data_IF_754570639243
#
_entry.id   IF_754570639243
#
_cell.length_a   1.000
_cell.length_b   1.000
_cell.length_c   1.000
_cell.angle_alpha   90.00
_cell.angle_beta   90.00
_cell.angle_gamma   90.00
#
_symmetry.space_group_name_H-M   'P 1'
#
loop_
_entity.id
_entity.type
_entity.pdbx_description
1 polymer ?
#
# COMPACT_ATOMS: atom_id res chain seq x y z
N UNK A 1 1.78 -13.58 18.08
CA UNK A 1 0.54 -12.76 17.17
C UNK A 1 -0.77 -12.90 17.45
N UNK A 2 -1.80 -12.22 17.70
CA UNK A 2 -3.60 -11.87 17.65
C UNK A 2 -3.67 -12.72 16.64
N UNK A 3 -4.67 -13.37 15.64
CA UNK A 3 -5.12 -13.54 14.43
C UNK A 3 -5.88 -11.85 13.50
N UNK A 4 -4.93 -11.92 12.49
CA UNK A 4 -4.89 -10.47 12.21
C UNK A 4 -6.24 -11.32 10.85
N UNK A 5 -7.85 -10.64 10.11
CA UNK A 5 -7.95 -10.78 9.23
C UNK A 5 -7.52 -9.79 7.96
N UNK A 6 -6.71 -10.30 7.37
CA UNK A 6 -5.96 -9.42 6.52
C UNK A 6 -6.99 -9.39 4.98
N UNK A 7 -6.81 -7.95 4.70
CA UNK A 7 -7.78 -7.03 3.29
C UNK A 7 -7.27 -7.04 2.74
N UNK A 8 -5.73 -6.48 2.51
CA UNK A 8 -4.22 -6.61 1.59
C UNK A 8 -3.71 -7.11 1.92
N UNK A 9 -2.61 -7.65 1.02
CA UNK A 9 -1.03 -8.40 1.26
C UNK A 9 -0.05 -8.07 -0.02
N UNK A 10 0.98 -7.01 -0.24
CA UNK A 10 1.48 -7.28 -1.23
C UNK A 10 2.57 -8.01 -1.34
N UNK A 11 2.81 -9.01 -2.01
CA UNK A 11 3.30 -10.35 -2.12
C UNK A 11 4.68 -9.78 -2.53
N UNK A 12 4.54 -8.94 -3.70
CA UNK A 12 5.79 -8.43 -4.63
C UNK A 12 6.65 -7.33 -3.82
N UNK A 13 6.11 -6.51 -2.63
CA UNK A 13 6.54 -5.34 -1.69
C UNK A 13 7.71 -6.33 -0.58
N UNK A 14 6.44 -7.68 -0.20
CA UNK A 14 6.92 -8.33 0.52
C UNK A 14 8.24 -9.46 0.19
N UNK A 15 8.36 -9.94 -1.13
CA UNK A 15 9.05 -10.48 -1.94
C UNK A 15 10.65 -9.64 -1.78
N UNK A 16 10.44 -8.88 -2.30
CA UNK A 16 11.46 -7.72 -2.58
C UNK A 16 12.10 -7.17 -0.85
N UNK A 17 11.17 -7.18 -0.06
CA UNK A 17 11.95 -6.48 1.24
C UNK A 17 12.61 -7.61 2.05
N UNK A 18 11.49 -9.00 2.00
CA UNK A 18 12.64 -9.96 2.28
C UNK A 18 13.56 -10.45 1.60
N UNK A 19 13.84 -10.22 0.86
CA UNK A 19 15.55 -10.55 0.24
C UNK A 19 16.40 -9.51 0.91
N UNK A 20 15.87 -8.12 0.94
CA UNK A 20 16.99 -7.39 1.76
C UNK A 20 17.60 -7.62 2.89
N UNK A 21 16.43 -8.07 3.41
CA UNK A 21 16.39 -9.01 5.31
C UNK A 21 16.94 -9.82 5.38
N UNK A 22 17.70 -11.01 4.62
CA UNK A 22 18.63 -11.89 4.23
C UNK A 22 19.69 -12.12 4.34
N UNK A 23 20.03 -12.84 5.32
CA UNK A 23 21.33 -12.76 5.81
C UNK A 23 22.11 -13.25 4.87
N UNK A 24 23.61 -12.41 4.08
CA UNK A 24 24.16 -12.48 2.55
C UNK A 24 25.23 -14.08 2.78
N UNK A 25 24.59 -15.08 3.41
CA UNK A 25 25.07 -16.25 2.85
C UNK A 25 24.39 -16.88 2.02
N UNK A 26 23.50 -16.47 0.74
CA UNK A 26 22.67 -17.24 -0.45
C UNK A 26 24.02 -15.92 -1.50
N UNK A 27 24.54 -17.70 -2.23
CA UNK A 27 25.57 -17.22 -3.72
C UNK A 27 25.12 -15.40 -4.10
N UNK A 28 25.82 -14.70 -4.44
CA UNK A 28 25.85 -14.25 -5.16
C UNK A 28 25.73 -14.69 -6.86
N UNK A 29 24.24 -14.66 -6.77
CA UNK A 29 23.50 -14.95 -8.13
C UNK A 29 23.34 -13.84 -8.94
N UNK A 30 23.92 -13.39 -9.78
CA UNK A 30 23.43 -12.49 -10.23
C UNK A 30 22.17 -12.03 -10.43
N UNK A 31 21.89 -11.07 -10.23
CA UNK A 31 20.47 -10.34 -9.77
C UNK A 31 20.16 -9.73 -11.57
N UNK A 32 19.85 -10.83 -12.44
CA UNK A 32 18.96 -11.19 -13.64
C UNK A 32 17.85 -11.12 -13.05
N UNK A 33 17.12 -9.82 -12.62
CA UNK A 33 15.69 -9.82 -12.25
C UNK A 33 15.25 -10.43 -14.18
N UNK A 34 14.81 -11.81 -14.17
CA UNK A 34 14.23 -12.12 -15.02
C UNK A 34 12.65 -12.04 -14.38
N UNK A 35 12.44 -11.00 -14.58
CA UNK A 35 10.87 -10.40 -14.78
C UNK A 35 10.15 -11.67 -15.72
N UNK A 36 10.07 -12.52 -15.65
CA UNK A 36 9.39 -13.72 -15.53
C UNK A 36 8.22 -13.63 -15.33
N UNK A 37 7.36 -12.79 -16.01
CA UNK A 37 5.72 -12.36 -15.91
C UNK A 37 5.18 -13.52 -15.63
N UNK A 38 5.02 -14.09 -13.83
CA UNK A 38 4.52 -14.80 -13.61
C UNK A 38 3.28 -14.97 -14.06
N UNK A 39 2.76 -15.94 -14.72
CA UNK A 39 1.43 -16.56 -14.89
C UNK A 39 0.79 -16.50 -14.15
N UNK A 40 0.28 -15.98 -13.15
CA UNK A 40 -0.58 -16.82 -11.74
C UNK A 40 -2.11 -16.81 -12.56
N UNK A 41 -2.47 -17.94 -11.85
CA UNK A 41 -3.84 -18.66 -11.99
C UNK A 41 -4.71 -17.96 -10.85
N UNK A 42 -5.59 -17.32 -11.25
CA UNK A 42 -7.37 -17.18 -11.05
C UNK A 42 -7.53 -17.99 -9.28
N UNK A 43 -6.89 -17.91 -8.61
CA UNK A 43 -7.69 -18.10 -7.23
C UNK A 43 -7.09 -17.14 -6.34
N UNK A 44 -8.24 -16.88 -5.54
CA UNK A 44 -8.45 -15.66 -4.35
C UNK A 44 -6.87 -15.93 -3.50
N UNK A 45 -6.30 -15.04 -3.61
CA UNK A 45 -4.81 -14.76 -2.75
C UNK A 45 -5.48 -15.09 -1.09
N UNK A 46 -5.13 -16.04 -0.75
CA UNK A 46 -5.14 -16.03 0.89
C UNK A 46 -3.61 -16.19 1.04
N UNK A 47 -2.91 -15.51 2.14
CA UNK A 47 -2.26 -15.56 2.53
C UNK A 47 -1.67 -16.57 2.80
N UNK A 48 -0.35 -17.41 2.57
CA UNK A 48 0.00 -19.16 3.24
C UNK A 48 1.11 -18.22 4.33
N UNK A 49 0.80 -19.50 5.33
CA UNK A 49 2.10 -19.33 6.79
C UNK A 49 3.17 -18.64 6.32
N UNK A 50 4.05 -19.45 5.48
CA UNK A 50 4.80 -18.22 4.62
C UNK A 50 5.49 -17.07 4.30
N UNK A 51 4.02 -16.38 4.41
CA UNK A 51 4.38 -15.07 3.64
C UNK A 51 3.74 -14.26 5.12
N UNK A 52 2.91 -15.13 5.87
CA UNK A 52 3.15 -14.45 7.48
C UNK A 52 4.55 -14.40 8.03
N UNK A 53 5.42 -15.42 8.07
CA UNK A 53 6.54 -15.32 8.28
C UNK A 53 7.63 -14.69 7.80
N UNK A 54 7.39 -14.27 6.47
CA UNK A 54 8.56 -13.00 6.14
C UNK A 54 7.83 -11.67 6.56
N UNK A 55 6.25 -11.86 6.50
CA UNK A 55 5.85 -10.34 7.10
C UNK A 55 6.36 -9.93 8.39
N UNK A 56 6.32 -10.31 9.41
CA UNK A 56 6.66 -10.54 10.56
C UNK A 56 8.24 -10.10 10.67
N UNK A 57 9.32 -10.81 10.08
CA UNK A 57 10.41 -10.80 9.27
C UNK A 57 10.87 -9.06 8.69
N UNK A 58 10.11 -8.86 7.85
CA UNK A 58 10.56 -7.67 7.44
C UNK A 58 10.05 -5.92 8.43
N UNK A 59 8.75 -6.67 8.93
CA UNK A 59 8.14 -5.52 9.54
C UNK A 59 9.22 -5.37 11.29
N UNK A 60 9.99 -6.36 11.90
CA UNK A 60 10.80 -6.44 12.56
C UNK A 60 11.90 -5.68 11.90
N UNK A 61 12.23 -5.95 10.81
CA UNK A 61 13.76 -5.46 10.33
C UNK A 61 13.53 -3.69 10.29
N UNK A 62 12.08 -3.54 9.49
CA UNK A 62 11.88 -1.90 9.82
C UNK A 62 11.57 -1.56 10.75
N UNK A 63 11.12 -2.10 12.22
CA UNK A 63 11.35 -1.15 13.49
C UNK A 63 12.39 -1.36 13.97
N UNK A 64 13.31 -2.21 13.95
CA UNK A 64 14.56 -2.36 14.89
C UNK A 64 15.54 -1.45 13.68
N UNK A 65 15.41 -1.04 12.51
CA UNK A 65 15.94 0.45 11.64
C UNK A 65 15.42 1.36 12.07
N UNK A 66 14.37 1.42 12.75
CA UNK A 66 13.94 2.94 12.97
C UNK A 66 13.25 3.19 11.81
N UNK A 67 12.93 2.72 10.84
CA UNK A 67 12.37 3.08 9.30
C UNK A 67 10.21 2.88 9.78
N UNK A 68 9.55 2.83 10.91
CA UNK A 68 8.67 2.59 10.53
C UNK A 68 8.07 4.10 11.67
N UNK A 69 7.79 4.94 11.44
CA UNK A 69 7.11 6.74 12.19
C UNK A 69 5.60 6.36 12.13
N UNK A 70 4.87 7.18 12.73
CA UNK A 70 3.39 7.37 12.73
C UNK A 70 3.33 8.48 11.57
N UNK A 71 1.84 8.43 11.38
CA UNK A 71 0.99 8.93 10.04
C UNK A 71 2.04 11.08 10.38
N UNK A 72 2.39 11.40 11.13
CA UNK A 72 2.57 12.93 11.59
C UNK A 72 4.21 12.65 11.76
N UNK A 73 5.05 11.91 11.62
CA UNK A 73 6.32 11.52 11.84
C UNK A 73 6.87 11.39 10.64
N UNK A 74 8.21 12.28 10.02
CA UNK A 74 8.60 11.88 8.86
C UNK A 74 9.48 10.42 9.04
N UNK A 75 8.78 9.62 8.60
CA UNK A 75 9.65 7.99 7.95
C UNK A 75 9.04 7.24 6.38
N UNK A 76 10.29 7.07 6.42
CA UNK A 76 10.04 6.54 4.95
C UNK A 76 8.74 5.23 4.85
N UNK A 77 8.25 4.63 6.31
CA UNK A 77 7.89 4.06 6.46
C UNK A 77 6.15 4.30 7.66
N UNK A 78 4.87 4.46 7.41
CA UNK A 78 4.21 4.94 8.57
C UNK A 78 3.04 3.64 8.63
N UNK A 79 3.22 3.23 10.04
CA UNK A 79 1.74 2.82 10.58
C UNK A 79 1.06 3.78 11.45
N UNK A 80 -0.49 3.05 11.13
CA UNK A 80 -1.69 3.82 11.70
C UNK A 80 -2.95 2.66 12.00
N UNK A 81 -3.41 2.93 12.82
CA UNK A 81 -4.77 2.34 12.53
C UNK A 81 -6.22 3.19 12.92
N UNK A 82 -7.23 3.02 11.87
CA UNK A 82 -7.79 4.11 11.70
C UNK A 82 -9.12 3.47 11.25
N UNK A 83 -10.53 4.09 10.97
CA UNK A 83 -11.67 3.62 10.29
C UNK A 83 -10.84 3.87 8.71
N UNK A 84 -11.37 3.42 7.58
CA UNK A 84 -10.68 3.56 6.60
C UNK A 84 -12.39 2.92 5.63
N UNK A 85 -12.69 3.62 4.81
CA UNK A 85 -13.03 2.53 3.41
C UNK A 85 -12.32 2.58 2.55
N UNK A 86 -12.88 1.27 1.56
CA UNK A 86 -12.22 1.07 0.72
C UNK A 86 -12.82 0.47 -0.32
N UNK A 87 -12.18 0.16 -1.89
CA UNK A 87 -12.48 0.34 -2.81
C UNK A 87 -11.75 -0.53 -3.95
N UNK A 88 -12.19 -1.53 -4.49
CA UNK A 88 -11.05 -1.90 -6.12
C UNK A 88 -11.73 -1.16 -7.06
N UNK A 89 -10.52 -0.90 -8.28
CA UNK A 89 -10.89 -0.09 -9.12
C UNK A 89 -10.71 -1.50 -10.02
N UNK A 90 -11.31 -1.95 -10.42
CA UNK A 90 -11.23 -3.56 -11.78
C UNK A 90 -10.35 -2.64 -12.85
N UNK A 91 -11.19 -1.66 -13.65
CA UNK A 91 -10.92 -1.37 -14.93
C UNK A 91 -9.15 -0.50 -14.93
N UNK A 92 -8.53 -0.05 -13.52
CA UNK A 92 -7.45 0.32 -13.15
C UNK A 92 -7.00 -0.81 -12.70
N UNK A 93 -6.91 -1.91 -12.52
CA UNK A 93 -5.93 -3.21 -11.79
C UNK A 93 -5.92 -2.23 -10.30
N UNK A 94 -6.37 -0.88 -9.67
CA UNK A 94 -5.68 -0.44 -8.26
C UNK A 94 -6.87 -0.91 -7.21
N UNK A 95 -6.16 -1.15 -5.61
CA UNK A 95 -7.29 -1.09 -4.81
C UNK A 95 -6.73 0.35 -3.54
N UNK A 96 -8.00 1.45 -3.24
CA UNK A 96 -8.06 2.25 -3.24
C UNK A 96 -8.47 2.10 -1.17
N UNK A 97 -7.59 2.98 -0.40
CA UNK A 97 -8.29 2.38 0.91
C UNK A 97 -8.15 4.09 1.29
N UNK A 98 -9.26 4.97 1.97
CA UNK A 98 -9.08 6.47 2.34
C UNK A 98 -9.67 6.20 4.04
N UNK A 99 -9.11 7.37 4.93
CA UNK A 99 -9.71 7.89 6.26
C UNK A 99 -9.09 8.66 6.77
N UNK A 100 -9.55 9.67 7.97
CA UNK A 100 -9.01 10.38 8.12
C UNK A 100 -8.44 9.91 9.69
N UNK A 101 -7.31 10.39 10.08
CA UNK A 101 -6.50 10.82 11.16
C UNK A 101 -6.41 11.87 11.60
N UNK A 102 -7.20 12.17 12.25
CA UNK A 102 -7.45 13.45 13.26
C UNK A 102 -7.92 14.59 11.84
N UNK A 103 -7.25 15.54 11.60
CA UNK A 103 -7.49 16.19 10.39
C UNK A 103 -6.23 15.99 9.17
N UNK A 104 -5.81 14.78 9.33
CA UNK A 104 -4.74 14.08 8.09
C UNK A 104 -5.85 13.32 7.12
N UNK A 105 -5.74 13.45 5.93
CA UNK A 105 -6.67 12.93 5.39
C UNK A 105 -5.61 11.47 4.68
N UNK A 106 -5.67 10.00 4.96
CA UNK A 106 -4.70 9.14 4.97
C UNK A 106 -5.59 8.51 3.15
N UNK A 107 -4.78 8.13 2.62
CA UNK A 107 -5.16 7.66 1.12
C UNK A 107 -4.22 6.16 0.63
N UNK A 108 -4.15 4.98 0.73
CA UNK A 108 -3.39 4.20 0.40
C UNK A 108 -3.82 3.74 -0.92
N UNK A 109 -2.72 3.55 -1.89
CA UNK A 109 -3.30 2.58 -3.38
C UNK A 109 -2.00 1.63 -3.23
N UNK A 110 -2.88 0.39 -3.39
CA UNK A 110 -2.53 -0.54 -3.69
C UNK A 110 -2.30 -1.19 -5.04
N UNK A 111 -2.17 -2.50 -5.68
CA UNK A 111 -2.19 -3.00 -6.72
C UNK A 111 -3.52 -4.12 -6.64
N UNK A 112 -4.66 -4.00 -7.30
CA UNK A 112 -5.93 -4.97 -7.01
C UNK A 112 -5.43 -6.60 -6.48
N UNK A 113 -4.36 -7.28 -7.58
CA UNK A 113 -4.37 -8.11 -7.21
C UNK A 113 -3.74 -9.04 -6.56
N UNK A 114 -3.34 -7.69 -5.02
CA UNK A 114 -3.01 -8.40 -3.65
C UNK A 114 -4.32 -7.95 -2.41
N UNK A 115 -5.42 -7.47 -3.12
CA UNK A 115 -6.54 -7.95 -2.30
C UNK A 115 -6.63 -9.07 -1.97
N UNK A 116 -7.04 -9.77 -0.29
CA UNK A 116 -7.46 -11.17 0.48
C UNK A 116 -8.59 -11.38 -0.48
N UNK A 117 -9.16 -12.29 -0.74
CA UNK A 117 -10.21 -12.74 -1.12
C UNK A 117 -11.18 -12.29 -2.25
N UNK A 118 -10.52 -11.27 -3.17
CA UNK A 118 -11.11 -10.45 -3.91
C UNK A 118 -10.71 -11.00 -5.53
N UNK A 119 -11.89 -11.41 -5.62
CA UNK A 119 -12.24 -12.25 -7.20
C UNK A 119 -12.54 -10.98 -8.21
N UNK A 120 -11.50 -11.64 -9.18
CA UNK A 120 -11.78 -11.50 -10.78
C UNK A 120 -11.03 -9.46 -10.70
N UNK A 121 -10.03 -9.31 -10.36
CA UNK A 121 -9.47 -7.80 -11.33
C UNK A 121 -7.91 -8.44 -11.70
N UNK A 122 -8.13 -8.20 -13.06
CA UNK A 122 -7.10 -8.43 -13.66
C UNK A 122 -5.39 -7.70 -13.07
N UNK A 123 -4.89 -8.24 -12.83
CA UNK A 123 -3.15 -8.02 -12.64
C UNK A 123 -2.38 -7.08 -13.73
N UNK A 124 -2.86 -5.69 -13.80
CA UNK A 124 -2.06 -4.64 -14.43
C UNK A 124 -0.84 -4.45 -12.88
N UNK A 125 0.39 -5.00 -13.38
CA UNK A 125 1.35 -4.49 -12.66
C UNK A 125 1.22 -4.35 -11.36
N UNK A 126 2.42 -4.70 -10.42
CA UNK A 126 2.43 -4.05 -9.04
C UNK A 126 3.31 -2.57 -9.17
N UNK A 127 2.79 -1.84 -9.47
CA UNK A 127 3.01 0.25 -9.40
C UNK A 127 1.76 0.44 -9.23
N UNK A 128 1.93 1.89 -8.59
CA UNK A 128 0.68 2.63 -8.96
C UNK A 128 0.68 3.28 -9.75
N UNK A 129 0.11 3.02 -11.57
CA UNK A 129 0.26 3.69 -12.57
C UNK A 129 -1.32 4.31 -12.60
N UNK A 130 -2.30 3.35 -11.97
CA UNK A 130 -3.78 4.12 -12.35
C UNK A 130 -4.15 5.16 -11.25
N UNK A 131 -3.09 5.35 -9.72
CA UNK A 131 -3.50 6.53 -8.64
C UNK A 131 -2.47 7.83 -9.52
N UNK A 132 -1.69 7.05 -10.00
CA UNK A 132 -0.34 8.61 -11.16
C UNK A 132 -1.33 8.54 -12.13
N UNK A 133 -1.78 8.13 -12.88
CA UNK A 133 -2.48 8.22 -14.04
C UNK A 133 -3.93 9.13 -14.09
N UNK A 134 -4.61 8.86 -12.88
CA UNK A 134 -5.59 9.32 -12.19
C UNK A 134 -4.86 10.78 -12.00
N UNK A 135 -3.85 11.13 -11.26
CA UNK A 135 -3.22 12.19 -10.43
C UNK A 135 -2.16 12.81 -11.96
N UNK A 136 -2.44 11.94 -13.25
CA UNK A 136 -1.84 12.77 -14.61
C UNK A 136 -3.06 13.20 -15.39
N UNK A 137 -4.38 12.49 -15.27
CA UNK A 137 -5.44 12.50 -16.00
C UNK A 137 -5.79 14.00 -15.45
N UNK A 138 -5.79 14.66 -14.03
CA UNK A 138 -5.54 15.64 -13.41
C UNK A 138 -5.24 16.79 -13.30
N UNK A 139 -4.13 16.21 -14.79
CA UNK A 139 -3.01 17.70 -14.79
C UNK A 139 -3.20 18.05 -16.50
N UNK A 140 -3.24 19.28 -16.19
CA UNK A 140 -3.10 20.15 -17.71
C UNK A 140 -1.29 20.48 -17.59
N UNK A 141 -0.38 19.73 -18.14
CA UNK A 141 0.65 19.72 -18.69
C UNK A 141 2.12 19.54 -17.91
N UNK A 142 3.37 18.99 -18.40
CA UNK A 142 4.21 18.35 -17.66
C UNK A 142 5.32 19.39 -16.96
N UNK A 143 4.67 19.84 -15.94
CA UNK A 143 5.75 20.54 -14.84
C UNK A 143 5.23 20.45 -12.98
N UNK A 144 6.39 19.99 -12.41
CA UNK A 144 5.97 19.82 -11.39
C UNK A 144 4.69 18.75 -10.41
N UNK A 145 4.64 18.16 -9.78
CA UNK A 145 3.10 18.08 -9.00
C UNK A 145 2.93 19.05 -7.90
N UNK A 146 2.34 20.11 -8.60
CA UNK A 146 1.14 20.69 -7.58
C UNK A 146 1.11 20.19 -6.22
N UNK A 147 1.37 20.11 -5.59
CA UNK A 147 0.97 19.40 -3.90
C UNK A 147 -0.20 19.74 -3.83
N UNK A 148 -0.93 21.07 -4.22
CA UNK A 148 -1.87 21.30 -3.85
C UNK A 148 -3.41 20.29 -4.70
N UNK A 149 -3.44 20.37 -5.97
CA UNK A 149 -3.87 20.01 -6.44
C UNK A 149 -3.94 18.20 -6.17
N UNK A 150 -2.66 17.43 -5.88
CA UNK A 150 -2.64 16.25 -5.54
C UNK A 150 -3.22 16.23 -4.06
N UNK A 151 -3.29 17.31 -3.70
CA UNK A 151 -4.43 17.36 -2.20
C UNK A 151 -5.10 17.27 -2.03
N UNK A 152 -6.17 18.18 -3.18
CA UNK A 152 -7.35 18.54 -3.36
C UNK A 152 -7.86 16.71 -4.05
N UNK A 153 -7.14 16.31 -4.87
CA UNK A 153 -7.46 14.88 -5.36
C UNK A 153 -7.61 13.98 -4.34
N UNK A 154 -6.79 13.56 -3.36
CA UNK A 154 -7.09 12.90 -2.12
C UNK A 154 -7.94 13.52 -1.02
N UNK A 155 -8.02 14.73 -1.00
CA UNK A 155 -9.10 14.70 -0.13
C UNK A 155 -10.55 14.46 -0.77
N UNK A 156 -10.76 14.65 -2.10
CA UNK A 156 -12.20 14.38 -2.99
C UNK A 156 -12.40 12.82 -2.85
N UNK A 157 -10.68 11.65 -2.65
CA UNK A 157 -11.15 10.04 -2.89
C UNK A 157 -11.40 10.36 -1.48
N UNK A 158 -11.21 10.43 -0.34
CA UNK A 158 -11.44 10.40 1.02
C UNK A 158 -12.82 10.83 1.35
N UNK A 159 -13.29 11.61 1.06
CA UNK A 159 -14.92 12.02 0.89
C UNK A 159 -15.74 10.82 0.32
N UNK A 160 -15.40 10.63 -1.23
CA UNK A 160 -16.21 10.09 -1.97
C UNK A 160 -16.61 8.97 -2.13
N UNK A 161 -15.37 8.00 -1.19
CA UNK A 161 -14.97 6.84 -1.23
C UNK A 161 -16.28 5.78 -0.81
N UNK A 162 -17.07 5.17 -1.65
CA UNK A 162 -18.26 4.04 -1.20
C UNK A 162 -18.20 3.06 -0.03
N UNK A 163 -18.87 2.55 0.55
CA UNK A 163 -18.93 1.78 1.38
C UNK A 163 -18.36 1.62 2.58
N UNK A 164 -18.93 0.68 3.00
CA UNK A 164 -18.89 0.45 5.01
C UNK A 164 -17.82 0.91 4.89
N UNK A 165 -17.54 1.69 6.41
CA UNK A 165 -16.17 2.68 7.27
C UNK A 165 -15.55 1.26 8.26
N UNK A 166 -14.67 0.81 7.83
CA UNK A 166 -14.34 -0.23 8.68
C UNK A 166 -12.69 -0.17 9.73
N UNK A 167 -12.43 -0.37 10.79
CA UNK A 167 -11.29 -0.06 11.67
C UNK A 167 -10.22 -0.95 11.00
N UNK A 168 -8.90 -0.47 10.57
CA UNK A 168 -7.99 -1.04 10.52
C UNK A 168 -6.95 -0.52 9.87
N UNK A 169 -5.96 -1.54 10.78
CA UNK A 169 -4.33 -1.09 10.81
C UNK A 169 -3.46 -1.88 9.39
N UNK A 170 -2.61 -0.52 9.11
CA UNK A 170 -1.35 -0.96 8.36
C UNK A 170 -0.12 -0.55 8.49
N UNK A 171 0.67 -1.28 8.39
CA UNK A 171 2.07 -0.23 7.52
C UNK A 171 2.14 -0.35 6.24
N UNK A 172 2.47 1.19 5.65
CA UNK A 172 2.92 1.51 4.18
C UNK A 172 3.84 2.44 4.10
N UNK A 173 4.39 1.96 2.95
CA UNK A 173 5.85 3.35 2.43
C UNK A 173 5.09 4.48 2.35
N UNK A 174 5.58 5.36 2.54
CA UNK A 174 5.30 6.93 2.42
C UNK A 174 5.56 7.87 0.82
N UNK A 175 4.88 7.98 0.17
CA UNK A 175 4.49 7.87 -1.13
C UNK A 175 5.01 9.95 -1.31
N UNK A 176 3.82 10.73 -0.57
CA UNK A 176 3.54 12.27 -0.75
C UNK A 176 3.19 12.64 0.45
N UNK A 177 2.86 13.83 0.96
CA UNK A 177 2.99 14.56 2.02
C UNK A 177 2.52 15.92 2.11
N UNK A 178 1.17 16.32 2.40
CA UNK A 178 1.18 17.77 3.11
C UNK A 178 1.11 17.95 4.53
N UNK A 179 1.96 18.37 5.03
CA UNK A 179 2.00 18.90 6.52
C UNK A 179 1.59 19.79 7.01
N UNK A 180 0.51 19.94 8.12
CA UNK A 180 -0.18 20.96 8.11
C UNK A 180 -1.69 21.23 8.73
N UNK A 181 -2.67 21.94 8.75
CA UNK A 181 -4.12 21.80 8.70
C UNK A 181 -4.59 21.46 7.49
N UNK A 182 -5.67 20.12 7.89
CA UNK A 182 -5.82 19.83 6.28
C UNK A 182 -5.42 18.90 5.79
N UNK A 183 -3.91 18.05 6.76
CA UNK A 183 -2.81 17.48 5.78
C UNK A 183 -3.58 16.47 4.80
N UNK A 184 -2.81 15.94 3.94
CA UNK A 184 -2.73 14.47 3.40
C UNK A 184 -1.38 13.49 3.13
N UNK A 185 -1.51 12.25 3.33
CA UNK A 185 -0.33 11.80 3.38
C UNK A 185 -1.17 10.13 2.55
N UNK A 186 -0.14 9.93 0.92
CA UNK A 186 -0.42 8.93 0.39
C UNK A 186 0.49 7.77 0.48
N UNK A 187 0.35 6.68 0.83
CA UNK A 187 1.14 5.86 1.05
C UNK A 187 0.80 4.17 -0.15
N UNK A 188 1.96 3.69 0.19
CA UNK A 188 1.72 2.39 -0.81
C UNK A 188 1.81 0.97 0.82
N UNK A 189 0.56 0.50 0.73
CA UNK A 189 0.68 -0.66 1.87
C UNK A 189 1.53 -1.96 1.47
N UNK A 190 2.05 -1.91 2.97
CA UNK A 190 2.77 -3.78 2.80
C UNK A 190 1.63 -4.52 3.11
N UNK A 191 0.57 -4.31 3.75
CA UNK A 191 -0.76 -5.53 3.98
C UNK A 191 -1.77 -3.74 5.05
N UNK A 192 -2.87 -4.61 4.53
CA UNK A 192 -3.82 -3.67 5.38
C UNK A 192 -4.46 -4.75 5.99
N UNK A 193 -4.91 -4.72 7.68
CA UNK A 193 -5.80 -6.06 8.15
C UNK A 193 -6.82 -5.21 8.95
N UNK A 194 -7.84 -6.18 9.03
CA UNK A 194 -8.99 -4.99 10.48
C UNK A 194 -8.51 -5.31 11.05
N UNK A 195 -8.48 -4.06 12.16
CA UNK A 195 -8.16 -4.02 13.29
C UNK A 195 -9.64 -4.39 14.56
N UNK A 196 -9.09 -5.20 16.18
CA UNK A 196 -9.83 -5.76 16.57
C UNK A 196 -10.80 -4.82 17.61
#
# INVERSE_FOLDING_TARGET
MTLKYYLYLSHLKLGLLAAQVAPSTQHETELAVDLKVVRYSRKAVRPERHDLDKLEKVIRHLQDADQIGTAFESGPYFQACLPMRWQVFPTAGIVVFAGTLDDQVIVLGGSASHVVGGGDAEPVGSVPPYLFRKLQELRPEPGEFDDERLHEALAQIGDGLPGPTQPVEFIAKRLAEKSGPNGALLGSPIYVALAD
#
